data_IF_418328613561
#
_entry.id   IF_418328613561
#
_cell.length_a   1.000
_cell.length_b   1.000
_cell.length_c   1.000
_cell.angle_alpha   90.00
_cell.angle_beta   90.00
_cell.angle_gamma   90.00
#
_symmetry.space_group_name_H-M   'P 1'
#
loop_
_entity.id
_entity.type
_entity.pdbx_description
1 polymer ?
#
# COMPACT_ATOMS: atom_id res chain seq x y z
N UNK A 1 -1.27 -2.29 -20.53
CA UNK A 1 -0.29 -2.55 -19.66
C UNK A 1 -1.15 -2.31 -18.43
N UNK A 2 -1.24 -2.63 -17.21
CA UNK A 2 -1.62 -2.70 -16.05
C UNK A 2 -0.41 -2.25 -15.27
N UNK A 3 -0.09 -1.47 -14.64
CA UNK A 3 1.29 -0.55 -13.96
C UNK A 3 1.27 -1.44 -12.90
N UNK A 4 2.56 -1.76 -12.74
CA UNK A 4 2.55 -2.42 -11.51
C UNK A 4 2.53 -1.86 -10.48
N UNK A 5 2.12 -2.17 -9.21
CA UNK A 5 2.42 -1.48 -7.91
C UNK A 5 3.63 -1.49 -7.59
N UNK A 6 4.35 -0.44 -7.19
CA UNK A 6 5.51 -0.28 -6.21
C UNK A 6 5.76 -0.90 -5.32
N UNK A 7 7.14 -1.88 -5.17
CA UNK A 7 7.28 -2.69 -3.79
C UNK A 7 8.08 -1.88 -2.67
N UNK A 8 8.47 -0.65 -2.79
CA UNK A 8 8.37 0.75 -2.04
C UNK A 8 7.28 1.68 -1.62
N UNK A 9 7.38 1.07 -0.17
CA UNK A 9 5.79 1.87 0.48
C UNK A 9 5.99 3.37 0.07
N UNK A 10 4.74 3.93 -0.78
CA UNK A 10 4.76 6.05 -1.03
C UNK A 10 4.95 6.84 0.02
N UNK A 11 5.69 7.48 -0.41
CA UNK A 11 6.37 8.25 1.10
C UNK A 11 5.09 8.95 1.73
N UNK A 12 4.20 9.74 1.02
CA UNK A 12 2.73 9.98 1.65
C UNK A 12 2.43 9.19 2.41
N UNK A 13 1.63 8.12 2.05
CA UNK A 13 1.26 6.72 2.66
C UNK A 13 2.10 6.35 3.93
N UNK A 14 3.17 6.19 3.79
CA UNK A 14 4.07 6.29 5.02
C UNK A 14 4.09 6.84 6.09
N UNK A 15 4.23 8.56 5.75
CA UNK A 15 4.00 9.29 6.80
C UNK A 15 2.72 9.80 7.35
N UNK A 16 1.53 9.02 6.64
CA UNK A 16 0.17 8.91 7.28
C UNK A 16 0.18 7.76 7.80
N UNK A 17 0.64 6.42 7.77
CA UNK A 17 0.72 5.33 8.68
C UNK A 17 1.32 5.64 9.74
N UNK A 18 2.46 6.54 9.40
CA UNK A 18 3.24 6.75 10.77
C UNK A 18 2.55 7.91 11.71
N UNK A 19 2.23 9.38 11.01
CA UNK A 19 1.44 9.86 11.82
C UNK A 19 0.28 9.22 12.86
N UNK A 20 -0.62 8.33 11.49
CA UNK A 20 -1.78 7.93 12.61
C UNK A 20 -1.54 6.61 13.69
N UNK A 21 -0.23 6.32 13.96
CA UNK A 21 0.18 5.56 14.88
C UNK A 21 -0.21 3.87 13.74
N UNK A 22 0.86 3.29 14.05
CA UNK A 22 0.86 1.91 12.51
C UNK A 22 -0.43 1.16 13.13
N UNK A 23 -0.93 0.93 14.17
CA UNK A 23 -1.73 -0.33 14.19
C UNK A 23 -3.17 0.67 13.93
N UNK A 24 -3.45 1.96 13.49
CA UNK A 24 -4.48 2.77 12.84
C UNK A 24 -4.42 3.02 10.92
N UNK A 25 -3.89 1.91 10.72
CA UNK A 25 -3.28 2.15 9.02
C UNK A 25 -4.52 2.30 8.48
N UNK A 26 -6.00 2.06 8.43
CA UNK A 26 -6.73 1.66 7.70
C UNK A 26 -7.41 3.20 7.40
N UNK A 27 -7.42 4.06 8.27
CA UNK A 27 -7.58 5.50 7.93
C UNK A 27 -6.90 6.25 7.25
N UNK A 28 -5.55 6.04 7.58
CA UNK A 28 -4.61 6.91 6.28
C UNK A 28 -4.53 6.51 4.89
N UNK A 29 -4.72 4.64 4.96
CA UNK A 29 -4.66 4.42 3.51
C UNK A 29 -5.92 5.02 3.16
N UNK A 30 -7.16 4.88 3.77
CA UNK A 30 -8.40 5.07 3.11
C UNK A 30 -8.46 6.55 2.85
N UNK A 31 -8.25 7.34 3.19
CA UNK A 31 -7.40 9.02 3.24
C UNK A 31 -7.04 8.99 2.09
N UNK A 32 -5.43 8.36 1.74
CA UNK A 32 -4.34 8.21 0.85
C UNK A 32 -5.19 7.72 -0.68
N UNK A 33 -5.85 7.05 -0.38
CA UNK A 33 -6.45 5.97 -1.62
C UNK A 33 -7.75 6.91 -2.20
N UNK A 34 -8.21 7.75 -1.27
CA UNK A 34 -9.50 8.86 -1.86
C UNK A 34 -8.26 9.68 -2.67
N UNK A 35 -7.29 10.44 -1.93
CA UNK A 35 -6.41 11.50 -2.88
C UNK A 35 -5.94 10.74 -3.84
N UNK A 36 -5.42 9.89 -3.86
CA UNK A 36 -4.85 9.29 -5.29
C UNK A 36 -5.98 8.96 -6.23
N UNK A 37 -7.33 8.82 -6.04
CA UNK A 37 -8.43 8.63 -7.04
C UNK A 37 -9.09 7.54 -7.24
N UNK A 38 -8.51 6.41 -5.81
CA UNK A 38 -8.35 5.11 -5.91
C UNK A 38 -10.22 4.29 -5.84
N UNK A 39 -10.31 3.75 -6.69
CA UNK A 39 -11.72 3.13 -6.27
C UNK A 39 -11.64 2.09 -5.64
N UNK A 40 -11.52 1.94 -4.44
CA UNK A 40 -11.82 0.72 -3.59
C UNK A 40 -13.04 0.83 -3.42
N UNK A 41 -13.64 -0.61 -3.46
CA UNK A 41 -14.87 -0.68 -2.75
C UNK A 41 -15.23 -1.05 -1.67
N UNK A 42 -16.21 -0.62 -0.62
CA UNK A 42 -16.30 -1.27 0.70
C UNK A 42 -16.43 -2.37 1.61
N UNK A 43 -16.77 -3.49 0.21
CA UNK A 43 -17.13 -4.49 0.21
C UNK A 43 -15.56 -5.35 0.38
N UNK A 44 -14.36 -4.51 -0.13
CA UNK A 44 -13.42 -5.27 -0.31
C UNK A 44 -12.29 -5.13 1.20
N UNK A 45 -12.83 -3.67 2.05
CA UNK A 45 -12.32 -3.50 3.13
C UNK A 45 -12.17 -4.84 4.46
N UNK A 46 -13.16 -5.33 3.96
CA UNK A 46 -13.43 -6.54 5.08
C UNK A 46 -12.13 -7.44 4.58
N UNK A 47 -11.95 -7.38 3.64
CA UNK A 47 -11.03 -8.72 3.13
C UNK A 47 -9.64 -8.22 3.34
N UNK A 48 -9.51 -6.63 3.36
CA UNK A 48 -8.06 -5.92 3.79
C UNK A 48 -7.85 -6.17 4.92
N UNK A 49 -8.83 -5.67 5.96
CA UNK A 49 -8.91 -5.74 7.60
C UNK A 49 -8.29 -7.54 7.77
N UNK A 50 -8.99 -8.16 7.36
CA UNK A 50 -8.39 -9.89 7.60
C UNK A 50 -7.43 -9.92 7.27
N UNK A 51 -7.06 -10.12 6.57
CA UNK A 51 -5.69 -10.07 6.04
C UNK A 51 -4.40 -8.94 7.07
N UNK A 52 -4.83 -8.26 7.54
CA UNK A 52 -4.13 -6.85 8.02
C UNK A 52 -4.07 -7.90 9.23
N UNK A 53 -5.36 -8.15 10.25
CA UNK A 53 -5.56 -8.48 11.44
C UNK A 53 -4.56 -10.21 11.48
N UNK A 54 -4.34 -11.29 10.14
CA UNK A 54 -4.02 -12.09 10.46
C UNK A 54 -2.31 -11.91 10.25
N UNK A 55 -1.91 -10.61 9.37
CA UNK A 55 -0.11 -10.03 10.01
C UNK A 55 -0.03 -9.77 11.30
N UNK A 56 -1.02 -8.82 12.04
CA UNK A 56 -0.97 -8.81 13.18
C UNK A 56 -0.85 -9.89 14.52
N UNK A 57 -1.59 -11.06 13.64
CA UNK A 57 -1.04 -12.00 14.89
C UNK A 57 0.54 -12.53 15.10
N UNK A 58 0.73 -12.58 13.59
CA UNK A 58 2.12 -12.56 13.63
C UNK A 58 3.31 -11.55 14.29
N UNK A 59 3.20 -11.01 15.93
CA UNK A 59 3.84 -10.93 17.00
C UNK A 59 5.24 -9.91 16.55
N UNK A 60 5.30 -9.06 15.92
CA UNK A 60 6.12 -7.96 16.08
C UNK A 60 5.69 -6.52 15.15
N UNK A 61 6.28 -5.50 15.93
CA UNK A 61 5.50 -4.22 15.14
C UNK A 61 5.63 -4.42 13.79
N UNK A 62 4.50 -4.38 13.31
CA UNK A 62 4.92 -4.50 11.59
C UNK A 62 5.22 -3.09 10.96
N UNK A 63 6.11 -3.15 9.84
CA UNK A 63 6.83 -2.09 9.92
C UNK A 63 5.88 -1.55 8.95
N UNK A 64 6.06 -0.10 8.24
CA UNK A 64 5.64 0.93 7.53
C UNK A 64 5.29 -0.26 6.04
N UNK A 65 6.32 -0.83 5.58
CA UNK A 65 7.24 -1.71 4.40
C UNK A 65 6.13 -2.80 4.69
N UNK A 66 6.00 -3.36 5.71
CA UNK A 66 5.60 -4.80 5.60
C UNK A 66 3.84 -4.32 5.22
N UNK A 67 3.82 -3.82 6.38
CA UNK A 67 1.70 -3.34 6.14
C UNK A 67 1.96 -2.47 4.42
N UNK A 68 2.75 -1.89 3.42
CA UNK A 68 2.50 -1.74 2.45
C UNK A 68 2.28 -3.50 1.35
N UNK A 69 3.21 -4.05 2.15
CA UNK A 69 3.30 -5.36 0.96
C UNK A 69 1.90 -6.29 0.87
N UNK A 70 1.37 -6.16 2.28
CA UNK A 70 0.22 -6.54 2.04
C UNK A 70 -1.32 -5.84 1.56
N UNK A 71 -1.04 -4.38 1.46
CA UNK A 71 -1.94 -3.66 0.93
C UNK A 71 -1.77 -3.99 -0.67
N UNK A 72 -0.35 -3.56 -1.12
CA UNK A 72 -0.03 -3.92 -2.55
C UNK A 72 -0.53 -5.31 -2.59
N UNK A 73 -0.55 -6.77 -2.36
CA UNK A 73 -0.76 -7.92 -2.73
C UNK A 73 -2.11 -8.04 -2.63
N UNK A 74 -2.90 -7.32 -1.91
CA UNK A 74 -4.53 -6.73 -2.02
C UNK A 74 -4.59 -5.53 -3.16
N UNK A 75 -4.33 -4.87 -3.38
CA UNK A 75 -4.79 -3.52 -4.33
C UNK A 75 -4.31 -5.05 -5.76
N UNK A 76 -3.68 -5.38 -6.34
CA UNK A 76 -3.13 -6.40 -7.14
C UNK A 76 -4.12 -7.54 -7.30
N UNK A 77 -4.51 -7.86 -6.21
CA UNK A 77 -5.62 -9.28 -6.13
C UNK A 77 -6.97 -8.54 -6.58
N UNK A 78 -7.06 -7.01 -6.76
CA UNK A 78 -8.43 -6.79 -6.70
C UNK A 78 -8.23 -6.26 -8.40
N UNK A 79 -6.95 -6.14 -8.87
CA UNK A 79 -6.82 -5.50 -10.37
C UNK A 79 -7.29 -3.93 -10.28
N UNK A 80 -7.10 -3.35 -9.06
CA UNK A 80 -6.56 -1.95 -8.60
C UNK A 80 -5.57 -1.87 -9.26
N UNK A 81 -5.93 -0.49 -10.54
CA UNK A 81 -4.88 -0.03 -10.84
C UNK A 81 -3.91 0.98 -10.05
N UNK A 82 -2.73 1.34 -10.37
CA UNK A 82 -1.48 1.95 -9.86
C UNK A 82 -1.85 3.44 -10.23
N UNK A 83 -1.77 4.51 -9.31
CA UNK A 83 -2.25 5.79 -10.02
C UNK A 83 -1.28 6.32 -10.54
N UNK A 84 -1.06 7.45 -11.42
CA UNK A 84 0.25 7.90 -12.50
C UNK A 84 1.04 9.00 -11.91
N UNK A 85 0.39 8.96 -10.66
CA UNK A 85 1.64 9.77 -9.77
C UNK A 85 1.55 9.60 -8.67
N UNK A 86 2.02 8.30 -8.24
CA UNK A 86 2.38 7.92 -6.68
C UNK A 86 3.90 8.96 -6.45
N UNK A 87 4.09 9.56 -5.36
CA UNK A 87 5.24 10.19 -5.25
C UNK A 87 5.77 8.99 -4.01
N UNK A 88 6.81 8.13 -4.57
CA UNK A 88 7.50 6.88 -4.32
C UNK A 88 8.79 7.60 -4.53
N UNK A 89 9.66 7.17 -3.37
CA UNK A 89 11.22 7.04 -3.69
C UNK A 89 10.59 6.54 -4.91
N UNK A 90 12.18 7.15 -5.50
CA UNK A 90 12.63 6.15 -6.80
C UNK A 90 12.73 4.90 -6.48
N UNK A 91 12.15 3.33 -6.87
CA UNK A 91 13.20 2.31 -6.53
C UNK A 91 13.91 2.34 -7.74
N UNK A 92 15.15 1.51 -6.47
CA UNK A 92 16.16 1.51 -7.10
C UNK A 92 16.00 0.95 -8.57
N UNK A 93 15.65 1.63 -9.62
CA UNK A 93 15.37 0.57 -10.78
C UNK A 93 16.61 0.09 -10.77
N UNK A 94 16.29 -1.71 -11.05
CA UNK A 94 17.21 -2.30 -11.85
C UNK A 94 16.97 -2.18 -13.19
N UNK A 95 16.93 -0.88 -13.21
CA UNK A 95 16.88 -0.21 -15.07
C UNK A 95 18.51 0.44 -15.21
N UNK A 96 19.04 -0.71 -15.56
CA UNK A 96 20.72 -0.50 -15.42
C UNK A 96 21.24 -1.59 -16.28
N UNK A 97 20.68 -2.09 -17.48
CA UNK A 97 21.36 -2.89 -18.37
C UNK A 97 20.24 -3.12 -19.67
N UNK A 98 20.19 -2.19 -20.36
CA UNK A 98 20.17 -2.07 -21.61
C UNK A 98 19.89 -0.95 -22.56
N UNK A 99 21.45 -0.69 -22.97
CA UNK A 99 21.71 -0.01 -23.67
C UNK A 99 22.27 -0.09 -25.69
#
# INVERSE_FOLDING_TARGET
>A
MMREWPFTIPEDLRQAIEAANQDAWAAPFRAWAKSHGLRLKLGWWQGLERSMSEQDQWRWPPKPQDRWLGMKEWLERHDVPAPEKLPTRPEKTRAGLGH
#
